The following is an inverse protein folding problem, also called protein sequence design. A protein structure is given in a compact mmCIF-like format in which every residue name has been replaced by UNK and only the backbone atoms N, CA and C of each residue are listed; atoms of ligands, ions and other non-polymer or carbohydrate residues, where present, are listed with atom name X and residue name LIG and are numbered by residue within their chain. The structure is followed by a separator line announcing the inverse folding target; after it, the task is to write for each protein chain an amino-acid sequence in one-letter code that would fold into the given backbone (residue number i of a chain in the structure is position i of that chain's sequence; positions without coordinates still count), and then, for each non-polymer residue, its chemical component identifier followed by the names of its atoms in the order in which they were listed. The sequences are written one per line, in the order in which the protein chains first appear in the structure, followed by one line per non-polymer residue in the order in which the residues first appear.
data_IF_860463809539
#
_entry.id   IF_860463809539
#
_cell.length_a   1.000
_cell.length_b   1.000
_cell.length_c   1.000
_cell.angle_alpha   90.00
_cell.angle_beta   90.00
_cell.angle_gamma   90.00
#
_symmetry.space_group_name_H-M   'P 1'
#
loop_
_entity.id
_entity.type
_entity.pdbx_description
1 polymer ?
#
# COMPACT_ATOMS: atom_id res chain seq x y z
N UNK A 1 -0.30 -34.74 24.36
CA UNK A 1 -0.63 -34.10 23.42
C UNK A 1 -0.58 -32.54 24.06
N UNK A 2 0.21 -31.80 24.38
CA UNK A 2 0.04 -30.24 25.07
C UNK A 2 -1.12 -29.62 24.37
N UNK A 3 -2.00 -29.10 25.44
CA UNK A 3 -2.67 -28.11 24.90
C UNK A 3 -2.33 -26.73 25.54
N UNK A 4 -2.08 -25.45 24.97
CA UNK A 4 -1.57 -24.57 25.88
C UNK A 4 -2.94 -23.83 25.77
N UNK A 5 -3.06 -23.03 27.63
CA UNK A 5 -4.15 -22.29 27.65
C UNK A 5 -3.45 -20.89 27.64
N UNK A 6 -3.90 -20.14 26.93
CA UNK A 6 -3.52 -18.36 26.76
C UNK A 6 -4.79 -17.55 27.24
N UNK A 7 -3.79 -16.54 27.89
CA UNK A 7 -4.46 -15.62 28.00
C UNK A 7 -4.47 -14.05 27.29
N UNK A 8 -4.87 -13.22 26.53
CA UNK A 8 -4.41 -12.50 25.72
C UNK A 8 -5.89 -11.52 25.60
N UNK A 9 -5.06 -9.92 26.61
CA UNK A 9 -6.25 -9.07 26.75
C UNK A 9 -7.64 -9.50 27.72
N UNK A 10 -7.34 -10.23 28.82
CA UNK A 10 -8.34 -11.03 29.26
C UNK A 10 -9.15 -11.90 28.84
N UNK A 11 -9.05 -12.43 27.80
CA UNK A 11 -9.93 -13.41 26.99
C UNK A 11 -9.20 -14.67 27.37
N UNK A 12 -9.22 -15.57 27.98
CA UNK A 12 -8.72 -17.39 28.34
C UNK A 12 -9.49 -18.23 27.25
N UNK A 13 -8.47 -18.56 26.71
CA UNK A 13 -8.84 -19.95 25.55
C UNK A 13 -7.58 -20.53 25.23
N UNK A 14 -7.98 -21.84 24.66
CA UNK A 14 -6.68 -23.42 24.32
C UNK A 14 -6.62 -22.89 23.18
N UNK A 15 -5.32 -22.30 22.92
CA UNK A 15 -4.34 -22.95 21.58
C UNK A 15 -4.10 -24.91 21.01
N UNK A 16 -4.34 -25.20 20.32
CA UNK A 16 -3.38 -26.13 19.81
C UNK A 16 -3.10 -25.62 18.18
N UNK A 17 -2.14 -26.68 17.92
CA UNK A 17 -1.65 -26.68 16.36
C UNK A 17 -3.10 -26.72 15.05
N UNK A 18 -3.72 -27.98 15.63
CA UNK A 18 -4.85 -28.56 14.97
C UNK A 18 -6.24 -27.28 14.53
N UNK A 19 -6.67 -27.16 15.57
CA UNK A 19 -7.45 -25.35 15.57
C UNK A 19 -7.01 -24.40 14.42
N UNK A 20 -5.50 -24.28 14.31
CA UNK A 20 -5.28 -22.93 13.50
C UNK A 20 -5.51 -23.72 11.82
N UNK A 21 -4.63 -24.78 11.87
CA UNK A 21 -4.46 -26.25 10.59
C UNK A 21 -6.06 -26.05 9.72
N UNK A 22 -7.10 -26.46 10.85
CA UNK A 22 -8.33 -26.58 10.65
C UNK A 22 -9.12 -24.93 9.71
N UNK A 23 -8.78 -24.03 10.24
CA UNK A 23 -9.43 -22.89 10.11
C UNK A 23 -8.63 -22.22 8.80
N UNK A 24 -7.19 -22.74 8.86
CA UNK A 24 -6.97 -22.53 7.53
C UNK A 24 -6.67 -23.19 6.26
N UNK A 25 -7.55 -24.63 6.49
CA UNK A 25 -8.05 -25.65 5.91
C UNK A 25 -9.52 -24.84 5.45
N UNK A 26 -10.13 -24.40 6.25
CA UNK A 26 -11.47 -23.95 5.85
C UNK A 26 -11.74 -22.69 4.69
N UNK A 27 -10.78 -22.32 4.93
CA UNK A 27 -10.12 -20.77 4.51
C UNK A 27 -9.70 -21.26 2.96
N UNK A 28 -9.21 -22.00 2.67
CA UNK A 28 -8.58 -22.66 1.36
C UNK A 28 -9.75 -23.25 0.49
N UNK A 29 -10.60 -23.76 1.15
CA UNK A 29 -12.10 -24.50 0.69
C UNK A 29 -12.60 -23.31 0.03
N UNK A 30 -13.15 -21.96 0.81
CA UNK A 30 -13.83 -21.11 0.73
C UNK A 30 -13.02 -20.77 -0.71
N UNK A 31 -11.85 -20.33 -0.75
CA UNK A 31 -11.24 -19.58 -1.39
C UNK A 31 -10.94 -20.37 -3.08
N UNK A 32 -10.72 -21.55 -3.14
CA UNK A 32 -11.10 -22.79 -4.23
C UNK A 32 -12.32 -22.52 -4.51
N UNK A 33 -13.52 -22.70 -3.99
CA UNK A 33 -14.60 -22.67 -4.38
C UNK A 33 -14.98 -21.30 -4.72
N UNK A 34 -14.67 -20.35 -4.54
CA UNK A 34 -15.18 -18.30 -5.07
C UNK A 34 -14.41 -18.81 -6.36
N UNK A 35 -12.89 -19.48 -6.55
CA UNK A 35 -12.11 -19.38 -7.49
C UNK A 35 -12.86 -20.30 -8.82
N UNK A 36 -13.31 -20.97 -8.34
CA UNK A 36 -14.22 -22.12 -9.23
C UNK A 36 -15.71 -21.57 -10.10
N UNK A 37 -15.84 -20.15 -9.15
CA UNK A 37 -17.13 -20.21 -9.40
C UNK A 37 -17.23 -18.56 -10.61
N UNK A 38 -15.81 -17.72 -9.77
CA UNK A 38 -16.23 -16.35 -10.30
C UNK A 38 -14.78 -16.36 -11.50
N UNK A 39 -14.12 -17.38 -11.35
CA UNK A 39 -12.41 -17.45 -11.98
C UNK A 39 -11.62 -16.73 -11.40
N UNK A 40 -11.66 -15.55 -10.30
CA UNK A 40 -10.58 -15.36 -9.95
C UNK A 40 -10.58 -15.33 -8.27
N UNK A 41 -9.42 -14.69 -7.48
CA UNK A 41 -9.12 -14.79 -6.46
C UNK A 41 -10.15 -14.24 -5.74
N UNK A 42 -11.11 -14.14 -4.73
CA UNK A 42 -11.88 -13.53 -3.73
C UNK A 42 -10.85 -12.49 -2.74
N UNK A 43 -11.52 -11.35 -2.56
CA UNK A 43 -11.02 -10.55 -1.78
C UNK A 43 -10.85 -10.72 0.10
N UNK A 44 -10.40 -10.15 0.32
CA UNK A 44 -10.63 -10.75 2.13
C UNK A 44 -12.11 -9.94 2.61
N UNK A 45 -12.29 -9.34 1.88
CA UNK A 45 -13.83 -8.99 2.59
C UNK A 45 -14.75 -9.84 2.23
N UNK A 46 -14.82 -9.91 1.20
CA UNK A 46 -15.62 -11.59 0.16
C UNK A 46 -15.36 -12.96 1.22
N UNK A 47 -14.27 -13.04 1.76
CA UNK A 47 -13.80 -14.45 2.37
C UNK A 47 -14.40 -14.15 4.33
N UNK A 48 -14.36 -12.46 3.93
CA UNK A 48 -14.81 -12.67 5.69
C UNK A 48 -16.34 -12.89 5.98
N UNK A 49 -17.13 -12.12 4.58
CA UNK A 49 -18.79 -12.61 4.89
C UNK A 49 -19.19 -13.86 4.37
N UNK A 50 -18.06 -14.35 3.43
CA UNK A 50 -18.31 -16.30 3.13
C UNK A 50 -18.10 -16.55 4.85
N UNK A 51 -17.64 -16.89 5.45
CA UNK A 51 -17.08 -16.77 6.89
C UNK A 51 -18.29 -16.27 8.06
N UNK A 52 -18.67 -15.31 7.73
CA UNK A 52 -20.21 -15.25 8.44
C UNK A 52 -21.47 -15.31 8.22
N UNK A 53 -21.53 -15.53 6.94
CA UNK A 53 -22.42 -16.41 6.27
C UNK A 53 -22.32 -17.45 7.23
N UNK A 54 -21.55 -18.66 7.07
CA UNK A 54 -21.73 -19.65 7.47
C UNK A 54 -21.84 -20.19 8.98
N UNK A 55 -21.23 -19.20 9.68
CA UNK A 55 -21.10 -19.20 11.13
C UNK A 55 -22.68 -18.96 11.45
N UNK A 56 -23.14 -17.49 11.22
CA UNK A 56 -24.36 -16.95 11.78
C UNK A 56 -25.95 -18.29 10.82
N UNK A 57 -25.57 -19.02 9.49
CA UNK A 57 -26.64 -19.83 9.30
C UNK A 57 -26.76 -21.31 9.84
N UNK A 58 -25.89 -21.57 10.61
CA UNK A 58 -25.95 -22.31 11.77
C UNK A 58 -24.93 -22.07 13.22
N UNK A 59 -25.65 -21.25 14.05
CA UNK A 59 -24.33 -20.56 14.89
C UNK A 59 -24.47 -21.79 15.84
N UNK A 60 -25.33 -22.43 16.21
CA UNK A 60 -25.14 -23.35 17.58
C UNK A 60 -24.47 -24.85 16.87
N UNK A 61 -23.95 -24.85 15.84
CA UNK A 61 -22.90 -25.60 15.26
C UNK A 61 -21.34 -25.21 15.56
N UNK A 62 -21.04 -23.72 15.60
CA UNK A 62 -20.12 -23.45 15.55
C UNK A 62 -19.37 -22.31 16.53
N UNK A 63 -20.61 -22.14 17.45
CA UNK A 63 -20.62 -21.45 18.81
C UNK A 63 -20.84 -21.92 19.99
N UNK A 64 -20.26 -21.80 20.80
CA UNK A 64 -21.01 -22.91 22.24
C UNK A 64 -21.79 -21.75 22.77
N UNK A 65 -21.57 -20.30 23.20
CA UNK A 65 -22.42 -19.19 23.16
C UNK A 65 -23.18 -18.91 21.97
N UNK A 66 -24.19 -19.21 21.32
CA UNK A 66 -24.86 -18.74 20.26
C UNK A 66 -25.95 -17.67 20.72
N UNK A 67 -26.00 -17.79 21.96
CA UNK A 67 -27.87 -16.86 21.94
C UNK A 67 -26.82 -15.55 22.06
N UNK A 68 -25.32 -14.85 22.48
CA UNK A 68 -24.99 -13.78 22.63
C UNK A 68 -24.17 -12.99 21.33
N UNK A 69 -23.99 -14.25 20.34
CA UNK A 69 -23.10 -14.44 19.62
C UNK A 69 -23.33 -12.53 18.88
N UNK A 70 -21.99 -11.79 19.40
CA UNK A 70 -22.22 -10.42 18.31
C UNK A 70 -21.54 -10.42 17.24
N UNK A 71 -21.99 -9.58 16.16
CA UNK A 71 -20.99 -9.66 14.83
C UNK A 71 -19.74 -8.93 15.48
N UNK A 72 -18.64 -8.88 15.43
CA UNK A 72 -17.38 -8.69 15.31
C UNK A 72 -17.41 -7.52 13.86
N UNK A 73 -16.69 -6.14 14.21
CA UNK A 73 -16.33 -5.71 13.03
C UNK A 73 -14.70 -5.87 12.98
N UNK A 74 -14.45 -5.86 11.93
CA UNK A 74 -12.63 -6.07 11.46
C UNK A 74 -12.89 -4.76 10.19
N UNK A 75 -11.93 -3.73 11.07
CA UNK A 75 -11.84 -2.60 10.38
C UNK A 75 -10.08 -2.72 9.87
N UNK A 76 -10.26 -3.40 8.66
CA UNK A 76 -8.63 -3.05 8.15
C UNK A 76 -8.28 -1.72 7.73
N UNK A 77 -7.88 -1.39 9.30
CA UNK A 77 -6.81 0.39 8.46
C UNK A 77 -5.15 -0.42 7.74
N UNK A 78 -5.88 0.03 6.73
CA UNK A 78 -4.34 0.05 5.80
C UNK A 78 -3.81 1.09 6.27
N UNK A 79 -2.84 0.94 7.17
CA UNK A 79 -1.17 2.22 7.42
C UNK A 79 -0.99 3.00 6.44
N UNK A 80 -1.36 2.94 4.92
CA UNK A 80 -1.21 3.17 3.45
C UNK A 80 -2.10 4.82 3.73
N UNK A 81 -0.87 5.54 3.47
CA UNK A 81 -1.25 7.29 3.28
C UNK A 81 -1.73 7.24 1.58
N UNK A 82 -3.34 7.02 1.81
CA UNK A 82 -3.74 6.72 0.50
C UNK A 82 -3.94 7.86 0.15
N UNK A 83 -2.54 8.33 -1.32
CA UNK A 83 -2.19 9.16 -1.83
C UNK A 83 -3.22 9.31 -3.47
N UNK A 84 -4.34 10.18 -3.19
CA UNK A 84 -4.53 10.51 -4.87
C UNK A 84 -3.88 10.99 -5.83
N UNK A 85 -3.01 10.06 -6.35
CA UNK A 85 -1.84 10.63 -7.43
C UNK A 85 -3.03 11.15 -8.67
N UNK A 86 -3.96 11.23 -9.18
CA UNK A 86 -4.24 12.18 -10.08
C UNK A 86 -4.66 13.59 -10.03
N UNK A 87 -4.46 14.14 -8.67
CA UNK A 87 -4.61 15.67 -8.68
C UNK A 87 -2.96 16.35 -8.99
N UNK A 88 -2.10 15.33 -8.99
CA UNK A 88 -0.63 16.02 -9.26
C UNK A 88 -0.27 15.83 -10.31
N UNK A 89 0.78 16.77 -10.90
CA UNK A 89 0.74 16.72 -12.32
C UNK A 89 2.64 16.56 -12.98
N UNK A 90 3.52 15.82 -13.34
CA UNK A 90 4.77 15.76 -13.72
C UNK A 90 5.53 16.79 -14.24
N UNK A 91 6.22 17.66 -14.52
CA UNK A 91 6.57 19.01 -15.40
C UNK A 91 8.10 19.25 -15.53
N UNK A 92 8.69 19.88 -16.70
CA UNK A 92 9.90 20.33 -16.68
C UNK A 92 9.86 21.87 -17.08
N UNK A 93 10.58 22.38 -15.89
CA UNK A 93 10.87 24.12 -15.80
C UNK A 93 12.17 24.70 -16.57
N UNK A 94 11.97 25.41 -17.27
CA UNK A 94 13.02 25.86 -17.46
C UNK A 94 13.52 27.56 -17.07
N UNK A 95 12.75 27.29 -15.91
CA UNK A 95 12.30 28.69 -15.02
C UNK A 95 14.24 29.38 -14.87
N UNK A 96 14.99 28.12 -14.50
CA UNK A 96 16.24 28.17 -13.66
C UNK A 96 17.16 27.58 -14.98
N UNK A 97 18.35 28.30 -14.84
CA UNK A 97 19.57 27.25 -15.46
C UNK A 97 20.67 26.21 -14.70
N UNK A 98 20.75 24.76 -14.63
CA UNK A 98 20.03 24.37 -15.31
C UNK A 98 18.38 24.03 -15.24
N UNK A 99 17.22 23.27 -15.89
CA UNK A 99 16.13 23.55 -16.07
C UNK A 99 15.85 22.33 -15.04
N UNK A 100 15.01 22.16 -14.95
CA UNK A 100 14.45 21.16 -13.61
C UNK A 100 13.36 20.52 -13.56
N UNK A 101 12.89 19.22 -13.11
CA UNK A 101 11.33 18.85 -12.92
C UNK A 101 10.85 18.91 -12.15
N UNK A 102 9.68 19.14 -12.04
CA UNK A 102 8.54 19.54 -10.71
C UNK A 102 7.34 18.64 -10.62
N UNK A 103 6.78 18.20 -9.75
CA UNK A 103 5.70 17.97 -9.00
C UNK A 103 4.55 18.92 -8.69
N UNK A 104 3.55 18.96 -9.80
CA UNK A 104 2.63 19.86 -9.27
C UNK A 104 1.31 19.56 -8.86
N UNK A 105 0.42 20.01 -7.79
CA UNK A 105 -0.56 19.88 -7.74
C UNK A 105 -2.13 20.68 -7.86
N UNK A 106 -3.07 20.12 -8.22
CA UNK A 106 -4.18 20.81 -8.45
C UNK A 106 -4.77 22.07 -7.03
N UNK A 107 -4.59 22.90 -7.25
CA UNK A 107 -5.47 23.58 -6.13
C UNK A 107 -6.87 24.05 -6.47
N UNK A 108 -7.40 23.93 -5.43
CA UNK A 108 -8.97 24.74 -5.37
C UNK A 108 -9.12 25.91 -6.38
N UNK A 109 -8.11 26.87 -6.22
CA UNK A 109 -8.32 28.18 -6.91
C UNK A 109 -7.78 28.12 -8.37
N UNK A 110 -7.57 26.88 -9.03
CA UNK A 110 -7.28 27.02 -10.50
C UNK A 110 -5.79 26.92 -10.84
N UNK A 111 -5.15 27.52 -10.06
CA UNK A 111 -3.69 27.87 -10.46
C UNK A 111 -2.77 25.95 -9.44
N UNK A 112 -2.02 25.38 -10.80
CA UNK A 112 -1.34 24.50 -10.43
C UNK A 112 -0.25 25.15 -9.25
N UNK A 113 -0.29 24.19 -8.07
CA UNK A 113 1.16 24.89 -6.75
C UNK A 113 1.92 23.96 -7.30
N UNK A 114 3.34 24.44 -7.48
CA UNK A 114 4.63 23.31 -7.43
C UNK A 114 4.91 22.55 -5.96
N UNK A 115 4.60 21.60 -5.86
CA UNK A 115 4.42 21.01 -4.20
C UNK A 115 6.33 20.40 -3.78
N UNK A 116 6.99 19.25 -5.08
CA UNK A 116 8.27 19.23 -4.93
C UNK A 116 9.11 19.44 -6.50
N UNK A 117 10.19 19.96 -6.09
CA UNK A 117 11.58 20.44 -7.39
C UNK A 117 12.55 19.49 -7.23
N UNK A 118 12.58 18.59 -8.53
CA UNK A 118 13.72 17.76 -8.34
C UNK A 118 15.00 18.22 -9.35
N UNK A 119 15.89 19.21 -8.88
CA UNK A 119 16.68 19.98 -9.95
C UNK A 119 17.64 18.67 -10.27
N UNK A 120 17.66 17.61 -9.71
CA UNK A 120 18.58 16.36 -10.46
C UNK A 120 17.50 15.51 -10.57
N UNK A 121 17.75 14.74 -11.88
CA UNK A 121 17.18 13.48 -12.48
C UNK A 121 18.12 12.69 -13.27
N UNK A 122 19.21 12.13 -12.80
CA UNK A 122 20.40 11.76 -13.30
C UNK A 122 20.81 10.31 -13.30
N UNK A 123 20.60 9.09 -14.54
CA UNK A 123 21.51 7.92 -14.56
C UNK A 123 22.79 7.93 -14.33
N UNK A 124 23.16 7.37 -12.77
CA UNK A 124 24.52 6.71 -12.58
C UNK A 124 24.84 5.78 -12.87
N UNK A 125 25.52 5.32 -13.58
CA UNK A 125 25.88 3.56 -13.89
C UNK A 125 24.54 2.59 -13.82
N UNK A 126 24.09 2.06 -12.96
CA UNK A 126 22.73 1.91 -13.02
C UNK A 126 21.54 2.00 -11.62
N UNK A 127 22.13 3.46 -11.23
CA UNK A 127 20.82 4.49 -10.07
C UNK A 127 20.67 5.73 -10.49
N UNK A 128 19.15 5.42 -10.42
CA UNK A 128 18.62 6.71 -10.78
C UNK A 128 18.94 7.80 -9.72
N UNK A 129 19.08 8.79 -9.98
CA UNK A 129 19.98 9.92 -8.65
C UNK A 129 18.71 10.64 -8.87
N UNK A 130 17.93 11.16 -8.16
CA UNK A 130 17.06 11.73 -7.79
C UNK A 130 16.91 12.70 -6.59
N UNK A 131 17.18 13.62 -6.76
CA UNK A 131 17.65 14.89 -5.62
C UNK A 131 16.16 15.87 -5.41
N UNK A 132 15.52 16.06 -4.49
CA UNK A 132 14.15 16.72 -4.48
C UNK A 132 14.61 17.68 -3.18
N UNK A 133 13.30 18.56 -3.19
CA UNK A 133 12.78 19.62 -2.32
C UNK A 133 10.99 19.48 -2.04
N UNK A 134 11.22 19.05 -0.74
CA UNK A 134 9.37 19.05 -0.77
C UNK A 134 9.30 21.09 -0.26
N UNK A 135 8.30 21.26 -1.12
CA UNK A 135 8.01 22.99 -0.91
C UNK A 135 6.31 22.98 0.19
N UNK A 136 5.92 21.99 0.26
CA UNK A 136 4.80 22.50 1.47
C UNK A 136 4.65 21.27 2.05
N UNK A 137 4.52 21.96 3.38
CA UNK A 137 4.85 21.02 4.86
C UNK A 137 3.72 19.50 4.87
N UNK A 138 2.54 19.69 4.18
CA UNK A 138 1.85 18.33 3.92
C UNK A 138 1.34 17.38 3.40
N UNK A 139 3.28 17.20 2.47
CA UNK A 139 3.96 16.19 1.59
C UNK A 139 4.86 15.71 2.60
N UNK A 140 5.03 14.45 3.02
CA UNK A 140 5.67 13.92 3.65
C UNK A 140 6.96 12.92 2.58
N UNK A 141 8.49 12.99 3.25
CA UNK A 141 9.11 11.54 2.52
C UNK A 141 8.70 10.57 1.44
N UNK A 142 7.25 10.02 2.32
CA UNK A 142 6.74 8.73 2.12
C UNK A 142 5.74 8.62 0.80
N UNK A 143 5.28 10.32 1.17
CA UNK A 143 4.11 10.80 0.11
C UNK A 143 5.05 11.15 -1.64
N UNK A 144 6.67 11.33 -1.12
CA UNK A 144 7.40 11.92 -2.00
C UNK A 144 7.67 10.73 -3.07
N UNK A 145 7.98 9.62 -2.72
CA UNK A 145 8.57 8.32 -3.16
C UNK A 145 7.20 7.89 -4.55
N UNK A 146 6.35 7.87 -3.50
CA UNK A 146 4.95 7.52 -4.41
C UNK A 146 4.87 8.61 -5.43
N UNK A 147 5.13 9.84 -5.42
CA UNK A 147 4.59 10.91 -6.67
C UNK A 147 5.71 10.75 -7.78
N UNK A 148 7.20 10.77 -6.69
CA UNK A 148 8.11 10.55 -7.88
C UNK A 148 7.69 9.16 -8.94
N UNK A 149 7.72 8.37 -8.42
CA UNK A 149 7.41 7.10 -9.25
C UNK A 149 6.10 6.91 -9.82
N UNK A 150 4.64 7.29 -9.60
CA UNK A 150 3.70 7.30 -10.34
C UNK A 150 3.94 8.46 -11.38
N UNK A 151 3.86 9.53 -11.06
CA UNK A 151 3.68 10.83 -11.44
C UNK A 151 4.44 11.62 -12.78
N UNK A 152 5.97 11.07 -11.56
CA UNK A 152 7.11 11.86 -12.55
C UNK A 152 7.49 10.75 -13.49
N UNK A 153 8.46 9.29 -13.11
CA UNK A 153 8.91 8.46 -13.62
C UNK A 153 7.94 7.78 -14.48
N UNK A 154 6.80 7.60 -14.36
CA UNK A 154 5.84 6.59 -14.84
C UNK A 154 5.18 7.14 -15.82
N UNK A 155 4.07 8.43 -15.21
CA UNK A 155 3.46 9.35 -16.13
C UNK A 155 4.29 10.22 -17.18
N UNK A 156 4.61 10.67 -16.33
CA UNK A 156 5.64 12.15 -17.43
C UNK A 156 7.21 11.44 -17.83
N UNK A 157 7.87 11.22 -17.93
CA UNK A 157 8.89 10.31 -18.26
C UNK A 157 8.27 9.07 -18.62
N UNK A 158 6.98 8.45 -19.21
CA UNK A 158 6.74 7.01 -19.67
C UNK A 158 7.89 5.87 -19.50
N UNK A 159 8.25 6.15 -18.31
CA UNK A 159 8.74 5.23 -17.98
C UNK A 159 10.28 4.78 -18.51
N UNK A 160 10.97 5.87 -19.40
CA UNK A 160 12.43 6.25 -20.08
C UNK A 160 13.56 5.66 -19.08
N UNK A 161 13.30 5.23 -17.67
CA UNK A 161 14.48 5.39 -17.17
C UNK A 161 14.51 3.40 -16.19
N UNK A 162 13.78 2.97 -16.60
CA UNK A 162 13.25 1.83 -16.45
C UNK A 162 14.41 0.64 -16.71
N UNK A 163 15.09 0.46 -18.33
CA UNK A 163 16.13 -0.04 -19.00
C UNK A 163 17.35 0.64 -18.06
N UNK A 164 17.79 1.84 -17.94
CA UNK A 164 19.02 2.26 -17.46
C UNK A 164 19.09 2.38 -16.09
N UNK A 165 17.87 1.53 -14.89
CA UNK A 165 18.45 1.47 -13.54
C UNK A 165 17.56 1.01 -12.84
N UNK A 166 18.46 0.04 -12.26
CA UNK A 166 18.07 -1.15 -11.36
C UNK A 166 16.95 -0.05 -10.19
N UNK A 167 17.46 0.64 -9.79
CA UNK A 167 17.25 1.15 -8.26
C UNK A 167 17.41 2.88 -8.16
N UNK A 168 16.27 3.34 -7.84
CA UNK A 168 16.32 4.91 -7.17
C UNK A 168 17.05 5.21 -6.18
N UNK A 169 17.84 6.17 -6.40
CA UNK A 169 18.39 6.97 -4.76
C UNK A 169 17.69 8.24 -4.64
N UNK A 170 16.87 7.99 -3.45
CA UNK A 170 16.28 9.55 -2.89
C UNK A 170 16.80 10.61 -2.23
N UNK A 171 17.04 11.85 -3.02
CA UNK A 171 17.99 12.65 -1.73
C UNK A 171 17.25 13.85 -1.35
N UNK A 172 16.58 13.97 -0.10
CA UNK A 172 16.02 15.50 0.32
C UNK A 172 17.05 15.97 0.36
N UNK A 173 16.77 17.46 -0.30
CA UNK A 173 18.50 18.61 -0.72
C UNK A 173 17.80 19.54 0.91
N UNK A 174 16.41 19.12 1.66
CA UNK A 174 15.95 20.16 2.50
C UNK A 174 16.58 19.71 3.90
N UNK A 175 16.10 18.17 3.92
CA UNK A 175 16.48 17.45 5.59
C UNK A 175 17.49 16.52 5.14
N UNK A 176 18.00 16.33 4.16
CA UNK A 176 19.25 15.77 3.83
C UNK A 176 19.05 14.34 4.48
N UNK A 177 17.99 13.67 3.97
CA UNK A 177 17.42 11.91 4.29
C UNK A 177 17.73 11.91 2.80
N UNK A 178 18.52 10.14 3.35
CA UNK A 178 18.25 9.49 2.02
C UNK A 178 17.60 7.60 1.90
N UNK A 179 17.42 8.03 1.27
CA UNK A 179 16.53 6.65 0.58
C UNK A 179 17.15 6.01 -0.93
N UNK A 180 16.98 4.50 -0.52
CA UNK A 180 17.31 3.68 -2.24
C UNK A 180 16.12 3.26 -2.01
N UNK A 181 15.42 2.61 -3.59
CA UNK A 181 14.15 1.62 -3.33
C UNK A 181 14.50 1.58 -5.24
N UNK A 182 14.14 0.35 -5.28
CA UNK A 182 14.12 -0.52 -6.42
C UNK A 182 13.28 0.49 -7.56
N UNK A 183 14.01 0.16 -8.32
CA UNK A 183 12.93 0.94 -9.67
C UNK A 183 11.66 0.10 -10.22
N UNK A 184 12.05 -1.24 -9.88
CA UNK A 184 10.26 -2.05 -10.42
C UNK A 184 9.95 -1.96 -8.87
N UNK A 185 8.89 -1.59 -8.78
CA UNK A 185 7.47 -2.55 -8.16
C UNK A 185 7.71 -3.65 -8.79
N UNK A 186 7.77 -4.56 -8.16
CA UNK A 186 7.44 -5.90 -8.22
C UNK A 186 5.43 -5.69 -8.46
N UNK A 187 4.74 -5.94 -9.23
CA UNK A 187 3.07 -5.46 -9.54
C UNK A 187 2.78 -6.97 -10.02
#
# INVERSE_FOLDING_TARGET
MAWEEFERNGIKGISGDKPIDEFALALKRIVSSYEDRYSRKPTVVELLYALETVITSNPTRYVSDSKDLKLGEIIVNRNEEFLDTTQYEGVYTEQTIPGYHAILRQAPEQAMLEVIKIPTLEVRERTLVCAYKILVDDITDKMVETLILSVLLQDYCDRYYEDQADQIDLLNLKSNVRSTIPYSSET
#
